data_IF_687024652673
#
_entry.id   IF_687024652673
#
_cell.length_a   1.000
_cell.length_b   1.000
_cell.length_c   1.000
_cell.angle_alpha   90.00
_cell.angle_beta   90.00
_cell.angle_gamma   90.00
#
_symmetry.space_group_name_H-M   'P 1'
#
loop_
_entity.id
_entity.type
_entity.pdbx_description
1 polymer ?
#
# COMPACT_ATOMS: atom_id res chain seq x y z
N UNK A 1 19.86 -8.46 -14.80
CA UNK A 1 19.36 -7.71 -14.57
C UNK A 1 18.25 -8.41 -12.90
N UNK A 2 18.55 -8.37 -11.79
CA UNK A 2 18.11 -8.86 -11.06
C UNK A 2 16.77 -8.30 -9.84
N UNK A 3 15.97 -9.56 -10.01
CA UNK A 3 14.65 -9.31 -9.45
C UNK A 3 14.59 -9.51 -8.00
N UNK A 4 13.94 -8.36 -7.43
CA UNK A 4 13.62 -8.69 -6.28
C UNK A 4 12.24 -8.71 -5.73
N UNK A 5 11.75 -9.78 -5.31
CA UNK A 5 9.97 -10.03 -4.44
C UNK A 5 10.20 -9.41 -3.01
N UNK A 6 8.74 -8.54 -3.13
CA UNK A 6 8.54 -8.28 -1.44
C UNK A 6 8.69 -9.76 -0.85
N UNK A 7 9.47 -9.20 0.02
CA UNK A 7 9.61 -10.10 1.60
C UNK A 7 8.61 -10.42 2.23
N UNK A 8 7.76 -8.89 2.31
CA UNK A 8 6.35 -9.02 3.57
C UNK A 8 5.64 -7.80 2.67
N UNK A 9 4.47 -8.29 2.71
CA UNK A 9 3.35 -7.48 2.19
C UNK A 9 2.12 -7.25 3.39
N UNK A 10 2.49 -5.91 3.40
CA UNK A 10 1.60 -5.52 5.15
C UNK A 10 0.31 -4.37 4.17
N UNK A 11 -1.28 -4.59 4.71
CA UNK A 11 -1.86 -3.41 4.68
C UNK A 11 -2.55 -3.44 6.09
N UNK A 12 -2.47 -1.68 5.83
CA UNK A 12 -3.05 -1.16 6.84
C UNK A 12 -4.19 -0.79 6.66
N UNK A 13 -5.54 -0.71 7.63
CA UNK A 13 -6.73 -0.22 7.24
C UNK A 13 -7.42 0.45 8.22
N UNK A 14 -7.84 1.69 8.25
CA UNK A 14 -8.76 2.23 9.09
C UNK A 14 -10.19 2.08 8.33
N UNK A 15 -11.22 1.24 9.03
CA UNK A 15 -12.37 1.20 8.78
C UNK A 15 -13.61 1.40 10.05
N UNK A 16 -14.64 1.81 9.10
CA UNK A 16 -15.75 2.28 9.57
C UNK A 16 -15.79 4.00 10.63
N UNK A 17 -14.67 4.46 10.00
CA UNK A 17 -14.55 6.16 10.48
C UNK A 17 -15.77 6.75 10.26
N UNK A 18 -15.98 7.58 11.59
CA UNK A 18 -17.48 8.23 11.43
C UNK A 18 -17.18 9.34 10.51
N UNK A 19 -16.49 9.77 10.33
CA UNK A 19 -15.75 11.26 9.06
C UNK A 19 -14.76 10.77 8.43
N UNK A 20 -14.56 11.81 7.40
CA UNK A 20 -13.13 11.34 6.43
C UNK A 20 -11.90 12.08 7.25
N UNK A 21 -12.30 13.13 8.15
CA UNK A 21 -10.71 13.32 8.98
C UNK A 21 -10.44 12.57 9.78
N UNK A 22 -11.25 11.89 10.39
CA UNK A 22 -10.96 10.48 11.31
C UNK A 22 -10.37 9.28 10.45
N UNK A 23 -10.64 9.16 9.24
CA UNK A 23 -10.11 8.35 8.62
C UNK A 23 -8.38 8.73 8.32
N UNK A 24 -8.84 9.79 7.46
CA UNK A 24 -7.51 10.24 7.42
C UNK A 24 -6.58 10.44 8.34
N UNK A 25 -6.72 11.42 9.69
CA UNK A 25 -5.80 11.49 10.46
C UNK A 25 -5.67 10.65 11.69
N UNK A 26 -6.27 9.15 11.52
CA UNK A 26 -6.35 8.14 12.30
C UNK A 26 -4.97 7.59 12.76
N UNK A 27 -4.28 7.70 14.12
CA UNK A 27 -3.12 7.11 14.68
C UNK A 27 -2.92 6.07 14.52
N UNK A 28 -3.77 4.97 14.23
CA UNK A 28 -3.81 3.37 14.51
C UNK A 28 -4.42 2.83 13.36
N UNK A 29 -4.20 1.90 12.57
CA UNK A 29 -4.39 1.03 12.00
C UNK A 29 -4.55 -0.24 12.21
N UNK A 30 -5.57 -1.36 11.68
CA UNK A 30 -5.53 -2.81 11.85
C UNK A 30 -4.63 -3.10 10.28
N UNK A 31 -3.61 -3.94 10.98
CA UNK A 31 -2.76 -4.30 9.78
C UNK A 31 -3.09 -6.18 9.88
N UNK A 32 -2.91 -6.24 8.11
CA UNK A 32 -2.91 -6.98 8.44
C UNK A 32 -1.84 -8.02 6.69
N UNK A 33 -1.76 -9.46 6.67
CA UNK A 33 -1.25 -10.05 5.51
C UNK A 33 -1.79 -10.58 4.57
N UNK A 34 -2.63 -9.92 3.95
CA UNK A 34 -3.55 -10.44 2.79
C UNK A 34 -3.06 -11.76 1.71
N UNK A 35 -3.83 -12.47 0.96
CA UNK A 35 -2.81 -12.24 -0.38
C UNK A 35 -2.59 -11.37 -1.31
N UNK A 36 -3.73 -10.45 -1.52
CA UNK A 36 -4.20 -9.23 -2.31
C UNK A 36 -3.91 -8.18 -1.46
N UNK A 37 -3.36 -7.04 -1.75
CA UNK A 37 -3.51 -6.26 -0.86
C UNK A 37 -4.34 -5.33 -1.52
N UNK A 38 -5.31 -4.35 -0.97
CA UNK A 38 -5.94 -3.31 -1.49
C UNK A 38 -5.52 -2.07 -1.03
N UNK A 39 -5.70 -1.35 -1.66
CA UNK A 39 -6.14 0.04 -2.00
C UNK A 39 -7.29 0.58 -2.15
N UNK A 40 -7.49 0.89 -0.97
CA UNK A 40 -9.08 1.52 -0.88
C UNK A 40 -9.21 2.90 -0.15
N UNK A 41 -10.10 3.73 -0.56
CA UNK A 41 -10.63 4.62 -0.22
C UNK A 41 -12.61 4.96 -0.61
N UNK A 42 -12.73 4.58 0.64
CA UNK A 42 -14.70 4.85 0.40
C UNK A 42 -14.54 6.51 1.34
N UNK A 43 -15.70 7.30 0.55
CA UNK A 43 -15.97 8.64 1.30
C UNK A 43 -17.05 8.61 0.92
N UNK A 44 -18.08 7.80 0.28
CA UNK A 44 -19.66 8.32 0.03
C UNK A 44 -20.48 7.60 0.97
N UNK A 45 -21.23 8.19 1.94
CA UNK A 45 -22.15 8.36 2.76
C UNK A 45 -22.08 7.58 3.93
N UNK A 46 -20.67 6.99 4.38
CA UNK A 46 -20.35 6.47 5.48
C UNK A 46 -20.66 4.94 5.76
N UNK A 47 -20.01 4.26 6.28
CA UNK A 47 -18.74 4.89 6.96
C UNK A 47 -17.35 4.78 6.55
N UNK A 48 -16.51 5.16 6.13
CA UNK A 48 -15.56 5.58 6.11
C UNK A 48 -14.02 5.18 5.92
N UNK A 49 -13.20 4.74 5.19
CA UNK A 49 -12.31 3.74 5.16
C UNK A 49 -11.37 3.94 4.31
N UNK A 50 -10.15 3.56 4.56
CA UNK A 50 -8.89 4.02 4.14
C UNK A 50 -7.62 2.79 4.39
N UNK A 51 -7.44 2.15 3.11
CA UNK A 51 -6.68 1.34 2.97
C UNK A 51 -5.64 1.51 2.71
N UNK A 52 -4.39 1.61 2.99
CA UNK A 52 -2.35 1.27 2.51
C UNK A 52 -2.02 0.33 2.64
N UNK A 53 -1.19 0.29 1.96
CA UNK A 53 -0.14 -1.11 2.00
C UNK A 53 1.39 -0.47 1.86
N UNK A 54 2.13 -1.30 2.78
CA UNK A 54 3.10 -1.49 2.85
C UNK A 54 4.15 -2.75 1.96
N UNK A 55 5.14 -2.68 1.16
CA UNK A 55 5.62 -3.77 0.63
C UNK A 55 7.30 -3.20 1.07
N UNK A 56 8.12 -4.74 1.44
CA UNK A 56 9.52 -4.60 1.90
C UNK A 56 10.16 -5.19 0.37
N UNK A 57 11.28 -5.17 0.31
CA UNK A 57 12.26 -5.51 -0.54
C UNK A 57 13.86 -5.55 0.23
N UNK A 58 14.07 -7.00 0.36
CA UNK A 58 15.28 -7.29 0.83
C UNK A 58 16.43 -7.34 -0.83
N UNK A 59 17.06 -5.54 -0.42
CA UNK A 59 17.99 -5.48 -1.09
C UNK A 59 19.62 -5.35 -0.95
N UNK A 60 19.88 -6.41 0.21
CA UNK A 60 21.25 -6.85 0.90
C UNK A 60 22.33 -7.54 0.03
N UNK A 61 21.61 -7.95 -1.40
CA UNK A 61 22.25 -8.90 -1.91
C UNK A 61 22.68 -8.38 -3.27
N UNK A 62 22.39 -6.78 -3.60
CA UNK A 62 22.55 -6.14 -4.16
C UNK A 62 24.16 -5.27 -3.75
N UNK A 63 25.57 -5.24 -4.08
CA UNK A 63 26.54 -5.36 -4.41
C UNK A 63 27.11 -3.48 -4.65
N UNK A 64 26.32 -3.13 -5.71
CA UNK A 64 26.99 -2.25 -6.53
C UNK A 64 25.68 -1.43 -6.79
N UNK A 65 25.97 0.04 -6.49
CA UNK A 65 24.95 0.93 -6.68
C UNK A 65 24.18 0.44 -8.06
N UNK A 66 22.51 0.44 -8.48
CA UNK A 66 22.46 0.33 -9.87
C UNK A 66 21.94 1.63 -10.24
N UNK A 67 21.97 1.55 -11.68
CA UNK A 67 21.80 3.16 -12.35
C UNK A 67 20.28 3.02 -12.69
N UNK A 68 19.69 1.89 -12.49
CA UNK A 68 18.42 2.24 -12.39
C UNK A 68 17.21 1.31 -11.95
N UNK A 69 16.06 1.33 -11.20
CA UNK A 69 15.03 0.71 -10.67
C UNK A 69 13.94 0.75 -10.80
N UNK A 70 13.34 -0.37 -11.59
CA UNK A 70 11.92 -1.07 -11.78
C UNK A 70 10.85 -1.05 -10.81
N UNK A 71 10.21 -0.29 -10.23
CA UNK A 71 8.55 -1.41 -9.41
C UNK A 71 8.16 -1.84 -10.42
N UNK A 72 7.59 -2.81 -10.20
CA UNK A 72 6.54 -3.82 -10.93
C UNK A 72 5.63 -4.10 -10.12
N UNK A 73 4.14 -3.50 -10.20
CA UNK A 73 3.26 -4.24 -9.89
C UNK A 73 2.22 -4.95 -10.36
N UNK A 74 1.32 -6.05 -9.92
CA UNK A 74 0.30 -6.28 -11.11
C UNK A 74 -0.83 -5.78 -10.25
N UNK A 75 -1.84 -5.29 -10.98
CA UNK A 75 -2.96 -4.51 -10.67
C UNK A 75 -4.25 -5.97 -11.05
N UNK A 76 -5.18 -5.80 -10.31
CA UNK A 76 -6.16 -7.52 -10.41
C UNK A 76 -7.13 -6.66 -9.52
N UNK A 77 -8.18 -6.08 -10.55
CA UNK A 77 -9.73 -5.27 -10.43
C UNK A 77 -9.68 -4.00 -9.82
N UNK A 78 -9.88 -2.86 -10.93
CA UNK A 78 -10.03 -2.03 -10.61
C UNK A 78 -11.84 -1.27 -10.78
N UNK A 79 -12.34 -0.82 -9.34
CA UNK A 79 -13.81 -0.64 -9.63
C UNK A 79 -13.48 1.05 -10.40
N UNK A 80 -12.60 2.04 -9.76
CA UNK A 80 -12.67 3.25 -10.49
C UNK A 80 -10.76 3.43 -10.74
N UNK A 81 -11.06 4.35 -11.95
CA UNK A 81 -9.86 5.13 -12.20
C UNK A 81 -9.07 6.38 -11.27
N UNK A 82 -8.01 5.78 -10.57
CA UNK A 82 -7.19 6.25 -9.58
C UNK A 82 -5.96 6.67 -9.61
N UNK A 83 -5.33 7.56 -8.92
CA UNK A 83 -4.38 7.67 -9.28
C UNK A 83 -3.52 7.25 -8.39
N UNK A 84 -2.49 6.38 -8.22
CA UNK A 84 -1.68 5.47 -7.30
C UNK A 84 -0.35 6.18 -6.53
N UNK A 85 0.15 7.39 -5.74
CA UNK A 85 0.91 7.17 -5.12
C UNK A 85 2.04 6.29 -4.36
N UNK A 86 3.30 5.94 -4.98
CA UNK A 86 3.90 5.26 -4.12
C UNK A 86 5.06 6.06 -3.38
N UNK A 87 5.60 6.17 -2.30
CA UNK A 87 6.66 6.36 -1.63
C UNK A 87 7.50 5.73 -1.09
N UNK A 88 8.79 6.05 -0.98
CA UNK A 88 9.88 5.21 -0.35
C UNK A 88 9.62 5.73 1.41
N UNK A 89 9.19 4.59 1.74
CA UNK A 89 9.95 4.90 3.31
C UNK A 89 11.20 4.15 3.80
N UNK A 90 12.13 4.99 5.08
CA UNK A 90 13.21 4.91 5.56
C UNK A 90 13.02 3.76 6.78
#
# INVERSE_FOLDING_TARGET
>A
MPTINPGNDVQFKVDNAASWDDARDATSATASTPTNILLKIATSSGPFDIYRSMQAYDTSGISLTPDSATLTMHGAGFSVANNVIVVKVN
#
